data_IF_892149471481
#
_entry.id   IF_892149471481
#
_cell.length_a   1.000
_cell.length_b   1.000
_cell.length_c   1.000
_cell.angle_alpha   90.00
_cell.angle_beta   90.00
_cell.angle_gamma   90.00
#
_symmetry.space_group_name_H-M   'P 1'
#
loop_
_entity.id
_entity.type
_entity.pdbx_description
1 polymer ?
#
# COMPACT_ATOMS: atom_id res chain seq x y z
N UNK A 1 -9.19 -21.69 -10.29
CA UNK A 1 -9.05 -21.07 -8.34
C UNK A 1 -9.12 -21.28 -7.62
N UNK A 2 -8.63 -21.78 -6.81
CA UNK A 2 -8.00 -22.23 -5.59
C UNK A 2 -8.07 -21.37 -4.58
N UNK A 3 -9.67 -21.37 -3.39
CA UNK A 3 -9.75 -20.10 -2.68
C UNK A 3 -8.41 -20.65 -1.89
N UNK A 4 -7.57 -20.25 -1.82
CA UNK A 4 -6.70 -20.67 -0.84
C UNK A 4 -7.54 -20.44 1.27
N UNK A 5 -7.67 -21.24 1.42
CA UNK A 5 -8.93 -21.25 2.84
C UNK A 5 -7.48 -20.59 4.01
N UNK A 6 -7.62 -19.83 4.44
CA UNK A 6 -6.62 -19.49 5.54
C UNK A 6 -7.05 -20.60 6.70
N UNK A 7 -5.85 -21.33 7.17
CA UNK A 7 -6.08 -22.19 7.87
C UNK A 7 -4.65 -22.15 8.84
N UNK A 8 -4.50 -22.86 9.73
CA UNK A 8 -3.42 -22.24 11.30
C UNK A 8 -3.67 -21.05 11.95
N UNK A 9 -2.90 -20.08 12.56
CA UNK A 9 -3.52 -19.10 12.97
C UNK A 9 -3.07 -18.15 12.65
N UNK A 10 -4.03 -17.05 13.30
CA UNK A 10 -3.91 -15.31 13.10
C UNK A 10 -4.02 -14.58 13.98
N UNK A 11 -2.86 -14.00 14.64
CA UNK A 11 -3.00 -13.10 15.42
C UNK A 11 -3.28 -11.80 15.56
N UNK A 12 -4.74 -11.25 16.23
CA UNK A 12 -5.15 -9.86 16.17
C UNK A 12 -4.28 -9.13 17.51
N UNK A 13 -3.37 -8.54 17.41
CA UNK A 13 -2.67 -7.74 18.16
C UNK A 13 -3.50 -6.66 19.08
N UNK A 14 -4.32 -5.90 18.24
CA UNK A 14 -5.15 -4.60 18.91
C UNK A 14 -6.47 -5.14 19.91
N UNK A 15 -6.67 -6.83 19.36
CA UNK A 15 -7.84 -7.33 20.93
C UNK A 15 -7.25 -8.21 21.80
N UNK A 16 -5.32 -8.25 21.35
CA UNK A 16 -5.32 -9.79 22.30
C UNK A 16 -6.06 -11.01 21.82
N UNK A 17 -6.07 -10.86 20.53
CA UNK A 17 -6.87 -12.48 20.51
C UNK A 17 -5.93 -13.06 19.60
N UNK A 18 -5.73 -14.42 19.58
CA UNK A 18 -5.49 -15.62 18.22
C UNK A 18 -6.85 -16.19 17.59
N UNK A 19 -7.22 -16.24 16.70
CA UNK A 19 -7.83 -17.11 15.84
C UNK A 19 -7.31 -18.16 15.28
N UNK A 20 -7.55 -19.46 15.60
CA UNK A 20 -7.16 -20.93 14.98
C UNK A 20 -7.85 -21.46 14.31
N UNK A 21 -7.41 -22.39 12.63
CA UNK A 21 -8.02 -22.32 11.67
C UNK A 21 -8.01 -23.88 11.42
N UNK A 22 -8.49 -25.32 11.23
CA UNK A 22 -8.04 -26.53 11.51
C UNK A 22 -9.26 -26.59 10.17
N UNK A 23 -8.12 -27.43 8.87
CA UNK A 23 -9.25 -28.05 7.95
C UNK A 23 -8.46 -29.31 7.81
N UNK A 24 -9.08 -30.65 7.31
CA UNK A 24 -8.52 -31.90 7.05
C UNK A 24 -9.17 -31.91 5.82
N UNK A 25 -8.29 -31.73 4.65
CA UNK A 25 -8.22 -31.84 2.98
C UNK A 25 -8.78 -32.96 2.61
N UNK A 26 -8.27 -34.20 3.18
CA UNK A 26 -8.98 -35.59 2.89
C UNK A 26 -10.34 -35.74 3.35
N UNK A 27 -10.82 -35.44 4.84
CA UNK A 27 -12.34 -34.93 5.15
C UNK A 27 -13.13 -33.97 4.25
N UNK A 28 -12.21 -33.13 3.87
CA UNK A 28 -13.04 -32.26 3.10
C UNK A 28 -13.37 -32.35 1.77
N UNK A 29 -12.59 -33.51 1.11
CA UNK A 29 -12.75 -34.19 -0.44
C UNK A 29 -13.53 -35.01 -0.21
N UNK A 30 -13.75 -35.94 0.81
CA UNK A 30 -14.59 -37.14 0.93
C UNK A 30 -16.18 -36.47 1.29
N UNK A 31 -16.27 -34.89 1.51
CA UNK A 31 -17.51 -34.70 2.78
C UNK A 31 -17.50 -34.84 3.87
N UNK A 32 -16.55 -35.72 4.79
CA UNK A 32 -17.06 -36.55 6.07
C UNK A 32 -16.30 -34.55 6.99
N UNK A 33 -15.83 -33.65 6.38
CA UNK A 33 -15.26 -32.98 7.50
C UNK A 33 -15.93 -32.21 8.85
N UNK A 34 -17.40 -32.01 8.23
CA UNK A 34 -18.08 -31.58 9.28
C UNK A 34 -19.13 -32.36 10.63
N UNK A 35 -18.62 -34.02 10.08
CA UNK A 35 -18.50 -34.73 10.95
C UNK A 35 -17.36 -35.22 11.94
N UNK A 36 -15.98 -34.36 12.00
CA UNK A 36 -14.90 -34.87 12.37
C UNK A 36 -15.15 -33.89 13.94
N UNK A 37 -14.59 -34.61 15.23
CA UNK A 37 -14.48 -33.57 16.53
C UNK A 37 -12.78 -33.11 16.12
N UNK A 38 -13.08 -31.89 16.49
CA UNK A 38 -11.97 -30.86 16.32
C UNK A 38 -11.58 -30.10 18.01
N UNK A 39 -10.49 -30.00 18.39
CA UNK A 39 -10.06 -28.83 19.24
C UNK A 39 -8.90 -28.90 19.29
N UNK A 40 -8.72 -27.09 19.34
CA UNK A 40 -7.17 -26.50 19.47
C UNK A 40 -6.63 -26.66 21.15
N UNK A 41 -5.62 -27.50 21.46
CA UNK A 41 -5.22 -28.01 22.43
C UNK A 41 -4.13 -26.52 22.61
N UNK A 42 -4.33 -25.49 23.49
CA UNK A 42 -3.05 -24.54 23.64
C UNK A 42 -2.34 -24.75 24.93
N UNK A 43 -1.55 -24.80 25.14
CA UNK A 43 -0.42 -24.74 26.15
C UNK A 43 -1.20 -25.60 27.31
N UNK A 44 -1.52 -27.06 27.08
CA UNK A 44 -2.17 -27.94 27.57
C UNK A 44 -3.81 -27.72 28.16
N UNK A 45 -4.25 -27.11 26.99
CA UNK A 45 -5.38 -26.89 27.69
C UNK A 45 -6.14 -26.93 26.25
N UNK A 46 -7.34 -27.91 26.58
CA UNK A 46 -8.01 -28.19 24.89
C UNK A 46 -9.12 -27.64 25.15
N UNK A 47 -9.31 -26.83 23.52
CA UNK A 47 -10.38 -26.27 23.55
C UNK A 47 -11.25 -27.03 22.26
N UNK A 48 -12.67 -26.57 22.24
CA UNK A 48 -13.54 -27.25 21.42
C UNK A 48 -13.69 -26.20 19.76
N UNK A 49 -13.21 -26.70 18.97
CA UNK A 49 -13.52 -25.76 17.33
C UNK A 49 -14.97 -26.32 17.14
N UNK A 50 -15.40 -24.42 16.72
CA UNK A 50 -16.77 -24.88 15.79
C UNK A 50 -16.31 -24.83 14.33
N UNK A 51 -17.27 -25.87 13.64
CA UNK A 51 -17.18 -25.92 12.33
C UNK A 51 -18.06 -24.79 11.96
N UNK A 52 -17.08 -23.97 10.71
CA UNK A 52 -17.62 -22.73 10.09
C UNK A 52 -18.53 -23.45 8.81
N UNK A 53 -19.88 -23.45 8.56
CA UNK A 53 -20.05 -23.94 6.91
C UNK A 53 -19.58 -23.07 5.96
N UNK A 54 -19.89 -21.55 5.93
CA UNK A 54 -18.89 -20.81 5.13
C UNK A 54 -17.39 -20.99 4.61
N UNK A 55 -16.88 -21.17 5.97
CA UNK A 55 -15.06 -20.78 5.71
C UNK A 55 -15.04 -22.70 5.14
N UNK A 56 -15.87 -23.40 5.50
CA UNK A 56 -15.50 -25.06 4.98
C UNK A 56 -14.20 -25.62 6.13
N UNK A 57 -14.39 -24.91 7.35
CA UNK A 57 -12.84 -24.99 8.38
C UNK A 57 -13.38 -25.23 9.90
N UNK A 58 -12.76 -25.29 10.71
CA UNK A 58 -13.07 -25.51 12.32
C UNK A 58 -11.99 -24.02 12.41
N UNK A 59 -12.78 -22.93 13.61
CA UNK A 59 -12.63 -22.51 13.90
C UNK A 59 -12.65 -21.95 15.63
N UNK A 60 -11.39 -21.47 16.28
CA UNK A 60 -11.64 -21.06 17.57
C UNK A 60 -11.11 -19.89 18.04
N UNK A 61 -11.44 -19.02 18.78
CA UNK A 61 -10.89 -17.54 18.79
C UNK A 61 -10.66 -17.63 20.48
N UNK A 62 -9.32 -17.52 20.84
CA UNK A 62 -8.63 -17.48 22.08
C UNK A 62 -8.95 -15.99 22.39
N UNK A 63 -9.08 -15.23 23.40
CA UNK A 63 -8.83 -14.16 23.86
C UNK A 63 -7.68 -13.91 25.08
N UNK A 64 -7.23 -12.88 25.33
CA UNK A 64 -6.13 -12.45 26.80
C UNK A 64 -4.64 -13.26 25.93
N UNK A 65 -4.05 -12.82 25.16
CA UNK A 65 -2.80 -13.21 24.56
C UNK A 65 -1.92 -12.29 25.22
N UNK A 66 -1.18 -13.18 25.68
CA UNK A 66 0.16 -12.74 27.01
C UNK A 66 1.48 -12.46 26.25
N UNK A 67 2.35 -11.39 26.74
CA UNK A 67 3.96 -12.08 25.72
C UNK A 67 4.73 -13.13 25.99
N UNK A 68 5.13 -13.07 25.08
CA UNK A 68 5.81 -15.24 25.42
C UNK A 68 5.46 -15.88 24.21
N UNK A 69 6.05 -16.99 24.18
CA UNK A 69 5.59 -18.18 23.31
C UNK A 69 4.48 -18.43 23.72
N UNK A 70 3.46 -19.12 22.57
CA UNK A 70 1.97 -19.94 22.86
C UNK A 70 2.31 -20.77 21.63
N UNK A 71 2.42 -22.38 22.82
CA UNK A 71 2.50 -24.03 21.74
C UNK A 71 1.15 -23.84 21.53
N UNK A 72 0.85 -24.76 20.61
CA UNK A 72 -0.43 -24.91 19.96
C UNK A 72 -0.43 -26.23 19.28
N UNK A 73 -1.50 -27.33 19.13
CA UNK A 73 -1.98 -28.40 18.47
C UNK A 73 -3.05 -28.62 18.13
N UNK A 74 -3.40 -29.04 17.21
CA UNK A 74 -5.16 -29.74 16.77
C UNK A 74 -4.95 -31.04 17.80
N UNK A 75 -6.32 -31.12 18.03
CA UNK A 75 -6.76 -32.86 18.29
C UNK A 75 -8.00 -32.75 17.07
N UNK A 76 -7.58 -33.76 16.36
CA UNK A 76 -8.73 -34.22 15.25
C UNK A 76 -8.89 -35.59 15.48
N UNK A 77 -10.48 -36.19 15.76
CA UNK A 77 -11.23 -37.10 16.13
C UNK A 77 -10.44 -37.97 17.35
N UNK A 78 -9.41 -37.08 17.88
CA UNK A 78 -8.69 -37.73 19.55
C UNK A 78 -7.45 -38.01 18.76
N UNK A 79 -7.10 -37.62 17.78
CA UNK A 79 -5.15 -37.84 17.40
C UNK A 79 -4.97 -36.19 17.46
N UNK A 80 -3.98 -36.16 18.12
CA UNK A 80 -2.84 -34.78 17.91
C UNK A 80 -2.17 -34.93 16.51
N UNK A 81 -2.05 -33.56 16.14
CA UNK A 81 -1.42 -32.97 15.27
C UNK A 81 -0.68 -31.57 15.21
N UNK A 82 0.22 -31.49 15.13
CA UNK A 82 0.28 -30.31 14.86
C UNK A 82 0.53 -29.07 13.88
N UNK A 83 0.39 -28.30 13.59
CA UNK A 83 0.55 -27.48 12.21
C UNK A 83 0.98 -27.08 11.26
N UNK A 84 0.34 -28.16 10.34
CA UNK A 84 1.58 -28.10 8.81
C UNK A 84 1.66 -26.43 8.03
N UNK A 85 0.49 -25.66 8.83
CA UNK A 85 1.18 -24.40 7.92
C UNK A 85 2.00 -23.38 8.60
N UNK A 86 2.37 -23.86 9.80
CA UNK A 86 3.80 -23.59 10.66
C UNK A 86 4.70 -24.64 10.56
N UNK A 87 5.95 -23.60 10.41
CA UNK A 87 7.13 -24.18 10.06
C UNK A 87 7.86 -24.27 11.79
N UNK A 88 7.35 -23.34 13.10
CA UNK A 88 7.93 -23.09 13.98
C UNK A 88 7.18 -24.70 14.95
N UNK A 89 7.84 -25.40 15.05
CA UNK A 89 7.74 -26.66 15.76
C UNK A 89 8.70 -26.81 17.00
N UNK A 90 8.31 -27.40 18.10
CA UNK A 90 9.44 -27.95 19.35
C UNK A 90 8.55 -29.01 20.47
N UNK A 91 9.57 -29.98 21.34
CA UNK A 91 8.38 -30.24 21.89
C UNK A 91 8.33 -29.21 23.18
N UNK A 92 6.65 -29.68 23.68
CA UNK A 92 6.35 -28.99 24.93
C UNK A 92 5.77 -29.81 25.99
N UNK A 93 6.17 -30.26 27.01
CA UNK A 93 6.06 -31.14 28.01
C UNK A 93 6.26 -32.60 27.53
N UNK A 94 7.21 -32.74 26.71
CA UNK A 94 7.51 -33.94 25.67
C UNK A 94 6.60 -34.04 25.01
N UNK A 95 5.72 -33.49 24.55
CA UNK A 95 4.84 -33.71 23.14
C UNK A 95 5.49 -32.73 21.95
N UNK A 96 5.15 -32.99 20.72
CA UNK A 96 5.23 -32.50 19.52
C UNK A 96 3.99 -31.20 19.32
N UNK A 97 4.43 -29.79 19.32
CA UNK A 97 3.69 -28.81 19.75
C UNK A 97 4.22 -27.58 18.52
N UNK A 98 3.49 -27.21 17.61
CA UNK A 98 3.57 -25.87 16.73
C UNK A 98 3.75 -24.46 18.14
N UNK A 99 4.26 -23.68 17.65
CA UNK A 99 4.51 -22.82 18.57
C UNK A 99 4.25 -21.01 17.82
N UNK A 100 4.14 -20.38 18.61
CA UNK A 100 4.20 -18.43 17.59
C UNK A 100 5.00 -17.87 19.21
N UNK A 101 5.16 -16.70 18.56
CA UNK A 101 5.55 -15.71 19.59
C UNK A 101 4.82 -14.55 19.47
N UNK A 102 4.40 -13.90 20.66
CA UNK A 102 3.83 -12.57 20.86
C UNK A 102 4.08 -11.81 21.93
N UNK A 103 4.77 -10.49 21.67
CA UNK A 103 4.72 -9.21 22.71
C UNK A 103 3.91 -8.13 22.22
N UNK A 104 3.48 -7.56 22.66
CA UNK A 104 2.51 -6.03 23.14
C UNK A 104 3.85 -5.11 23.39
N UNK A 105 4.22 -4.60 21.77
CA UNK A 105 5.21 -3.52 21.89
C UNK A 105 4.31 -1.90 21.96
N UNK A 106 5.08 -1.13 22.01
CA UNK A 106 4.63 0.12 21.89
C UNK A 106 5.92 0.86 21.02
N UNK A 107 4.95 1.66 20.53
CA UNK A 107 5.81 2.65 19.62
C UNK A 107 5.16 3.63 19.01
N UNK A 108 5.54 4.92 18.45
CA UNK A 108 5.23 6.09 18.10
C UNK A 108 5.70 6.31 16.75
N UNK A 109 4.74 6.67 15.98
CA UNK A 109 5.21 6.41 14.52
C UNK A 109 4.89 8.38 13.98
N UNK A 110 6.17 8.86 13.45
CA UNK A 110 5.92 9.77 13.10
C UNK A 110 6.26 9.93 11.71
N UNK A 111 5.50 11.05 10.57
CA UNK A 111 5.86 10.98 9.23
C UNK A 111 5.82 12.43 8.68
N UNK A 112 6.69 12.66 8.18
CA UNK A 112 7.20 14.07 6.91
C UNK A 112 7.30 13.92 5.59
N UNK A 113 6.73 14.66 4.66
CA UNK A 113 6.58 14.77 3.39
C UNK A 113 7.63 15.82 3.27
N UNK A 114 8.66 16.06 1.81
CA UNK A 114 9.80 16.74 1.97
C UNK A 114 9.13 18.01 1.23
N UNK A 115 8.28 17.86 0.33
CA UNK A 115 7.86 19.26 -0.25
C UNK A 115 6.19 19.03 0.50
N UNK A 116 5.46 20.38 0.87
CA UNK A 116 4.26 20.43 1.52
C UNK A 116 3.40 20.03 0.95
N UNK A 117 3.61 20.60 -1.00
CA UNK A 117 2.64 20.58 -1.76
C UNK A 117 3.25 20.80 -3.02
N UNK A 118 2.56 19.72 -3.73
CA UNK A 118 2.85 19.03 -5.43
C UNK A 118 1.53 19.36 -6.40
N UNK A 119 2.03 19.22 -7.50
CA UNK A 119 0.68 18.99 -8.54
C UNK A 119 1.17 17.61 -9.29
N UNK A 120 -0.09 17.08 -10.23
CA UNK A 120 0.12 15.49 -11.03
C UNK A 120 1.31 15.59 -11.78
N UNK A 121 1.92 16.39 -12.34
CA UNK A 121 3.13 16.12 -12.93
C UNK A 121 4.80 16.18 -11.99
N UNK A 122 4.53 16.00 -10.66
CA UNK A 122 5.43 16.34 -9.51
C UNK A 122 5.30 15.42 -8.86
N UNK A 123 6.41 14.73 -8.39
CA UNK A 123 6.41 13.90 -6.87
C UNK A 123 7.05 13.94 -5.91
N UNK A 124 6.67 13.36 -4.98
CA UNK A 124 7.13 13.73 -3.54
C UNK A 124 7.31 12.85 -2.73
N UNK A 125 8.06 12.95 -1.58
CA UNK A 125 9.16 11.89 -1.10
C UNK A 125 8.16 11.82 0.46
N UNK A 126 7.41 10.82 1.02
CA UNK A 126 7.29 10.44 2.27
C UNK A 126 8.37 9.76 3.10
N UNK A 127 8.77 9.94 4.17
CA UNK A 127 9.21 9.46 5.07
C UNK A 127 8.48 8.93 6.30
N UNK A 128 8.60 8.29 7.19
CA UNK A 128 8.68 8.25 8.36
C UNK A 128 9.65 7.36 9.59
N UNK A 129 9.58 7.76 10.62
CA UNK A 129 10.12 6.95 11.42
C UNK A 129 9.17 6.59 13.00
N UNK A 130 9.67 5.57 13.14
CA UNK A 130 9.54 4.41 14.30
C UNK A 130 10.37 4.66 16.02
N UNK A 131 9.63 5.15 16.90
CA UNK A 131 9.96 5.41 18.16
C UNK A 131 9.51 4.34 19.06
N UNK A 132 10.68 3.40 19.25
CA UNK A 132 9.66 2.27 20.35
C UNK A 132 9.95 3.19 22.11
N UNK A 133 8.72 2.89 22.40
CA UNK A 133 8.68 2.68 24.41
C UNK A 133 9.95 2.02 24.37
N UNK A 134 10.75 2.16 25.15
CA UNK A 134 11.99 2.02 26.28
C UNK A 134 11.99 1.36 27.17
N UNK A 135 10.56 0.89 27.78
CA UNK A 135 9.75 -0.20 28.67
C UNK A 135 9.60 -1.54 27.87
N UNK A 136 9.61 -1.39 26.68
CA UNK A 136 9.47 -3.05 26.03
C UNK A 136 10.51 -3.80 26.03
N UNK A 137 9.36 -5.03 26.58
CA UNK A 137 10.92 -6.37 26.88
C UNK A 137 11.79 -6.04 25.08
N UNK A 138 10.81 -6.32 23.88
CA UNK A 138 11.73 -6.84 22.88
C UNK A 138 11.88 -5.79 21.66
N UNK A 139 12.92 -5.45 21.38
CA UNK A 139 13.07 -4.62 20.25
C UNK A 139 12.26 -5.13 19.03
N UNK A 140 11.43 -3.60 18.62
CA UNK A 140 11.03 -3.31 17.77
C UNK A 140 11.36 -3.61 16.03
N UNK A 141 10.99 -4.69 15.56
CA UNK A 141 11.93 -4.05 14.14
C UNK A 141 10.44 -4.30 12.95
N UNK A 142 10.69 -3.37 12.21
CA UNK A 142 9.33 -3.04 11.01
C UNK A 142 9.71 -4.10 10.16
N UNK A 143 7.93 -4.99 9.89
CA UNK A 143 8.35 -6.42 9.26
C UNK A 143 7.31 -5.35 8.26
N UNK A 144 6.47 -4.63 8.29
CA UNK A 144 5.77 -4.08 6.80
C UNK A 144 5.75 -2.66 7.37
N UNK A 145 5.99 -1.96 6.26
CA UNK A 145 4.63 -0.43 6.21
C UNK A 145 4.11 -0.21 5.05
N UNK A 146 3.57 0.55 5.05
CA UNK A 146 2.23 0.83 3.77
C UNK A 146 1.58 2.27 4.14
N UNK A 147 1.54 3.20 2.87
CA UNK A 147 0.49 4.33 2.53
C UNK A 147 -0.82 4.02 2.39
N UNK A 148 -1.91 4.79 2.62
CA UNK A 148 -2.60 4.70 1.69
C UNK A 148 -2.14 6.33 0.70
N UNK A 149 -2.72 6.19 -0.75
CA UNK A 149 -2.50 6.80 -1.34
C UNK A 149 -4.07 7.07 -2.31
N UNK A 150 -5.04 6.24 -1.68
CA UNK A 150 -6.12 6.67 -2.42
C UNK A 150 -6.63 8.13 -2.56
N UNK A 151 -6.79 8.92 -1.97
CA UNK A 151 -6.85 10.33 -1.89
C UNK A 151 -6.67 10.88 -2.83
N UNK A 152 -5.35 10.94 -3.41
CA UNK A 152 -4.42 11.00 -4.65
C UNK A 152 -4.60 10.49 -6.09
N UNK A 153 -5.50 9.36 -6.05
CA UNK A 153 -5.56 8.25 -7.25
C UNK A 153 -4.53 6.88 -6.96
N UNK A 154 -3.99 6.68 -6.14
CA UNK A 154 -3.29 5.53 -6.20
C UNK A 154 -3.93 4.46 -5.15
N UNK A 155 -2.93 3.75 -4.71
CA UNK A 155 -3.53 2.24 -4.14
C UNK A 155 -3.64 2.70 -2.39
N UNK A 156 -4.71 1.90 -1.71
CA UNK A 156 -5.05 2.45 -0.61
C UNK A 156 -3.91 1.26 0.63
N UNK A 157 -3.00 0.62 -0.37
CA UNK A 157 -1.84 0.00 0.60
C UNK A 157 -0.69 0.00 -0.44
N UNK A 158 -0.11 0.81 -0.67
CA UNK A 158 0.78 1.57 -1.03
C UNK A 158 1.97 0.84 -0.24
N UNK A 159 2.94 -0.17 -0.48
CA UNK A 159 3.99 -0.37 0.29
C UNK A 159 5.17 0.43 0.21
N UNK A 160 5.66 0.67 1.58
CA UNK A 160 6.89 1.53 1.96
C UNK A 160 7.93 0.41 2.47
N UNK A 161 9.17 0.51 1.81
CA UNK A 161 10.39 -0.72 2.10
C UNK A 161 10.56 -0.03 3.41
N UNK A 162 10.18 -1.11 4.36
CA UNK A 162 11.17 -1.11 6.01
C UNK A 162 12.48 -0.17 6.49
N UNK A 163 13.14 -0.84 5.37
CA UNK A 163 14.87 -0.40 5.31
C UNK A 163 15.27 1.30 4.95
N UNK A 164 14.26 1.61 3.93
CA UNK A 164 14.28 2.86 3.59
C UNK A 164 13.50 3.98 4.45
N UNK A 165 12.42 3.48 4.78
CA UNK A 165 11.65 3.82 6.01
C UNK A 165 10.90 5.20 4.65
N UNK A 166 10.52 5.12 3.68
CA UNK A 166 10.66 6.22 2.25
C UNK A 166 9.93 5.81 1.21
N UNK A 167 8.83 6.32 0.87
CA UNK A 167 8.11 6.05 -0.63
C UNK A 167 8.22 7.40 -1.57
N UNK A 168 8.46 7.46 -2.32
CA UNK A 168 7.90 8.16 -3.70
C UNK A 168 6.78 8.06 -4.02
N UNK A 169 5.54 9.18 -4.03
CA UNK A 169 4.23 9.14 -4.47
C UNK A 169 4.25 10.51 -5.31
N UNK A 170 2.69 10.34 -5.63
CA UNK A 170 2.53 11.14 -7.28
C UNK A 170 0.76 11.05 -7.03
N UNK A 171 0.45 12.59 -7.40
CA UNK A 171 -1.08 12.66 -7.92
C UNK A 171 -1.27 12.14 -8.98
N UNK A 172 -2.79 12.06 -9.35
CA UNK A 172 -2.97 11.83 -10.97
C UNK A 172 -4.02 12.80 -11.25
N UNK A 173 -4.04 12.70 -12.45
CA UNK A 173 -5.20 14.60 -13.22
C UNK A 173 -6.27 14.40 -12.40
N UNK A 174 -7.19 13.00 -12.08
CA UNK A 174 -8.28 13.34 -11.51
C UNK A 174 -8.36 13.34 -9.81
N UNK A 175 -6.86 13.94 -9.50
CA UNK A 175 -6.98 14.36 -8.03
C UNK A 175 -7.48 15.25 -7.91
N UNK A 176 -8.87 15.43 -6.71
CA UNK A 176 -9.07 17.20 -6.45
C UNK A 176 -7.80 18.06 -5.86
N UNK A 177 -7.98 19.31 -6.14
CA UNK A 177 -7.18 20.03 -5.51
C UNK A 177 -7.23 20.48 -4.04
N UNK A 178 -6.18 20.77 -3.34
CA UNK A 178 -6.52 21.03 -1.53
C UNK A 178 -5.74 19.69 -0.89
N UNK A 179 -5.82 20.07 0.88
CA UNK A 179 -5.12 18.95 1.19
C UNK A 179 -6.02 17.71 1.24
N UNK A 180 -4.65 16.61 1.41
CA UNK A 180 -5.14 15.21 1.17
C UNK A 180 -4.36 14.64 2.45
N UNK A 181 -5.19 13.79 3.33
CA UNK A 181 -4.58 13.14 4.71
C UNK A 181 -4.38 11.82 4.03
N UNK A 182 -2.46 11.27 4.17
CA UNK A 182 -2.39 9.68 4.08
C UNK A 182 -1.81 9.42 5.11
N UNK A 183 -2.98 8.19 4.95
CA UNK A 183 -2.91 7.32 6.45
C UNK A 183 -1.40 6.10 6.40
N UNK A 184 -0.79 6.40 7.17
CA UNK A 184 0.64 5.37 7.06
C UNK A 184 0.52 4.32 8.30
N UNK A 185 0.32 3.15 8.15
CA UNK A 185 0.42 2.03 9.12
C UNK A 185 1.82 1.25 8.70
N UNK A 186 2.47 0.51 10.22
CA UNK A 186 3.67 0.01 10.24
C UNK A 186 2.98 -1.36 11.00
N UNK A 187 3.94 -2.25 10.63
CA UNK A 187 3.84 -3.44 11.33
C UNK A 187 4.88 -4.03 11.68
N UNK A 188 5.15 -4.45 13.10
CA UNK A 188 6.25 -5.41 13.33
C UNK A 188 6.26 -6.26 13.35
N UNK A 189 7.18 -7.40 14.18
CA UNK A 189 7.44 -8.45 13.61
C UNK A 189 6.66 -9.60 14.54
N UNK A 190 5.42 -9.30 15.34
CA UNK A 190 4.75 -9.84 16.05
C UNK A 190 3.10 -9.38 15.62
N UNK A 191 3.36 -8.19 14.24
CA UNK A 191 2.24 -8.15 14.09
C UNK A 191 1.27 -6.94 14.88
N UNK A 192 1.98 -6.13 15.64
CA UNK A 192 1.54 -4.74 16.41
C UNK A 192 1.52 -4.05 15.01
N UNK A 193 0.29 -3.09 15.23
CA UNK A 193 -0.01 -2.12 14.25
C UNK A 193 -0.05 -0.68 15.11
N UNK A 194 1.11 -0.06 13.98
CA UNK A 194 1.41 1.72 14.78
C UNK A 194 0.84 3.04 13.52
N UNK A 195 0.36 3.41 13.29
CA UNK A 195 -0.40 4.45 12.45
C UNK A 195 -0.17 6.02 12.86
N UNK A 196 -0.07 6.11 11.71
CA UNK A 196 0.16 8.04 11.61
C UNK A 196 -0.47 8.66 10.30
N UNK A 197 -0.57 9.88 10.24
CA UNK A 197 -0.41 10.23 9.25
C UNK A 197 -0.21 11.85 8.75
N UNK A 198 -0.05 11.66 7.47
CA UNK A 198 0.64 13.35 6.61
C UNK A 198 -0.33 13.76 5.80
N UNK A 199 -0.50 15.34 5.88
CA UNK A 199 -0.85 15.69 4.69
C UNK A 199 -0.14 16.73 4.28
N UNK A 200 -0.34 16.40 2.72
CA UNK A 200 0.37 16.94 1.67
C UNK A 200 -0.89 17.70 0.75
N UNK A 201 -0.80 18.78 0.24
CA UNK A 201 -1.55 19.45 -0.66
C UNK A 201 -1.13 19.65 -1.72
N UNK A 202 -2.43 19.64 -3.00
CA UNK A 202 -2.60 19.20 -4.17
C UNK A 202 -2.75 20.32 -5.20
N UNK A 203 -2.15 21.04 -5.44
CA UNK A 203 -1.70 22.25 -6.08
C UNK A 203 -2.17 22.13 -7.40
N UNK A 204 -3.15 23.04 -8.52
CA UNK A 204 -3.33 23.10 -9.53
C UNK A 204 -1.70 23.36 -10.38
N UNK A 205 -1.80 23.10 -11.16
CA UNK A 205 -0.65 23.33 -12.57
C UNK A 205 -0.54 24.36 -12.96
N UNK A 206 -1.41 25.28 -13.04
CA UNK A 206 -1.52 26.51 -13.55
C UNK A 206 -2.03 27.23 -12.21
N UNK A 207 -0.68 28.24 -12.31
CA UNK A 207 -0.72 29.32 -11.32
C UNK A 207 -2.10 30.05 -11.68
N UNK A 208 -2.69 30.32 -10.64
CA UNK A 208 -3.70 31.17 -10.49
C UNK A 208 -3.52 32.65 -11.28
N UNK A 209 -2.12 33.02 -10.77
CA UNK A 209 -1.71 34.20 -11.48
C UNK A 209 -1.43 34.12 -13.23
N UNK A 210 -2.08 34.41 -13.79
CA UNK A 210 -2.34 34.33 -15.59
C UNK A 210 -1.43 35.37 -15.69
N UNK A 211 -0.25 36.20 -15.02
CA UNK A 211 0.57 36.97 -15.57
C UNK A 211 1.73 36.34 -15.36
N UNK A 212 1.69 35.18 -14.78
CA UNK A 212 3.28 34.39 -14.65
C UNK A 212 3.25 33.52 -15.93
N UNK A 213 4.18 33.81 -16.87
CA UNK A 213 4.12 32.69 -17.82
C UNK A 213 4.85 31.58 -17.87
N UNK A 214 3.78 30.60 -18.16
CA UNK A 214 4.83 29.00 -17.79
C UNK A 214 5.60 28.54 -19.05
N UNK A 215 6.62 28.53 -19.25
CA UNK A 215 6.90 27.35 -20.02
C UNK A 215 6.73 25.94 -20.42
N UNK A 216 6.29 25.24 -19.03
CA UNK A 216 5.43 24.21 -19.08
C UNK A 216 4.48 24.05 -19.73
N UNK A 217 3.52 24.78 -20.07
CA UNK A 217 1.84 25.18 -20.10
C UNK A 217 2.22 25.74 -21.59
N UNK A 218 3.31 26.89 -22.07
CA UNK A 218 2.98 26.89 -23.79
C UNK A 218 2.89 26.46 -24.82
N UNK A 219 2.43 26.86 -25.45
CA UNK A 219 2.43 26.16 -26.68
C UNK A 219 3.07 27.25 -27.87
N UNK A 220 4.41 26.58 -28.13
CA UNK A 220 5.18 27.52 -28.95
C UNK A 220 4.93 27.56 -30.53
N UNK A 221 4.41 28.71 -31.23
CA UNK A 221 3.99 28.33 -32.31
C UNK A 221 5.15 29.24 -33.24
N UNK A 222 6.25 28.86 -33.82
CA UNK A 222 7.01 28.77 -34.89
C UNK A 222 6.60 29.46 -36.07
N UNK A 223 6.74 30.32 -36.63
CA UNK A 223 5.80 30.34 -38.22
C UNK A 223 7.01 31.86 -38.58
N UNK A 224 6.96 31.43 -40.09
CA UNK A 224 8.00 31.85 -40.86
C UNK A 224 6.64 33.16 -41.35
N UNK A 225 6.69 34.51 -40.86
CA UNK A 225 5.76 35.78 -41.75
C UNK A 225 5.71 35.67 -43.07
N UNK A 226 6.54 35.47 -43.58
CA UNK A 226 7.01 35.57 -45.14
C UNK A 226 6.40 34.60 -45.83
N UNK A 227 6.03 33.73 -45.13
CA UNK A 227 6.02 32.21 -46.04
C UNK A 227 4.36 31.73 -45.60
N UNK A 228 3.66 32.54 -44.20
CA UNK A 228 2.70 32.03 -43.65
C UNK A 228 1.15 32.69 -44.02
N UNK A 229 0.82 33.68 -44.24
CA UNK A 229 -0.25 34.37 -44.74
C UNK A 229 0.35 35.76 -45.73
N UNK A 230 -0.29 36.12 -46.81
CA UNK A 230 0.15 36.93 -47.53
C UNK A 230 -1.45 37.99 -47.06
N UNK A 231 -1.84 39.08 -46.60
CA UNK A 231 -3.12 39.42 -45.62
C UNK A 231 -3.08 40.95 -46.55
N UNK A 232 -2.01 41.39 -47.12
CA UNK A 232 -1.81 42.42 -48.44
C UNK A 232 -1.58 42.77 -49.83
N UNK A 233 -1.66 41.60 -50.44
CA UNK A 233 -1.07 41.83 -52.09
C UNK A 233 -0.54 43.06 -52.58
N UNK A 234 -1.05 44.03 -52.14
CA UNK A 234 -0.49 45.37 -52.58
C UNK A 234 1.02 46.27 -51.98
N UNK A 235 0.92 45.73 -50.99
CA UNK A 235 3.17 45.58 -50.22
C UNK A 235 3.81 44.35 -50.75
N UNK A 236 3.71 43.80 -52.50
CA UNK A 236 4.02 42.50 -52.44
C UNK A 236 5.59 43.07 -53.41
N UNK A 237 5.56 44.53 -53.79
CA UNK A 237 6.38 45.01 -55.22
C UNK A 237 7.95 45.00 -54.08
N UNK A 238 8.12 44.79 -53.07
CA UNK A 238 9.66 44.96 -51.96
C UNK A 238 10.34 44.52 -53.22
N UNK A 239 11.65 45.07 -53.28
CA UNK A 239 12.71 44.42 -54.25
C UNK A 239 13.26 43.34 -53.79
N UNK A 240 13.45 42.05 -53.73
CA UNK A 240 13.57 41.24 -53.46
C UNK A 240 12.21 39.85 -53.10
N UNK A 241 11.45 40.47 -53.03
CA UNK A 241 10.00 39.96 -53.54
C UNK A 241 9.67 38.60 -54.69
N UNK A 242 9.20 37.60 -54.44
CA UNK A 242 8.87 36.31 -55.45
C UNK A 242 7.74 36.11 -55.33
N UNK A 243 6.54 37.10 -55.44
CA UNK A 243 5.37 36.50 -55.07
C UNK A 243 5.09 35.00 -55.60
N UNK A 244 4.58 34.42 -54.88
CA UNK A 244 3.79 32.91 -54.90
C UNK A 244 4.98 31.82 -55.68
N UNK A 245 6.12 31.72 -54.46
CA UNK A 245 6.72 30.63 -54.20
C UNK A 245 7.51 29.87 -55.15
N UNK A 246 7.89 30.75 -56.33
CA UNK A 246 8.69 29.98 -57.78
C UNK A 246 10.31 30.10 -57.25
N UNK A 247 10.61 31.04 -56.18
CA UNK A 247 11.65 31.16 -55.68
C UNK A 247 12.51 30.68 -54.39
N UNK A 248 12.62 29.54 -53.69
CA UNK A 248 12.25 29.38 -52.13
C UNK A 248 13.32 30.11 -52.09
N UNK A 249 14.25 30.90 -51.82
CA UNK A 249 15.39 31.68 -51.61
C UNK A 249 14.69 33.30 -51.27
N UNK A 250 13.66 33.89 -51.87
CA UNK A 250 12.84 35.09 -51.91
C UNK A 250 12.08 35.48 -51.01
N UNK A 251 11.79 36.62 -50.82
CA UNK A 251 10.32 36.96 -49.71
C UNK A 251 9.13 36.17 -50.53
N UNK A 252 8.06 36.41 -49.96
CA UNK A 252 6.67 35.13 -50.23
C UNK A 252 5.27 36.39 -50.50
N UNK A 253 5.53 37.39 -49.56
CA UNK A 253 4.48 38.06 -49.50
C UNK A 253 3.91 38.04 -48.06
N UNK A 254 4.17 37.63 -47.04
CA UNK A 254 3.40 37.16 -45.97
C UNK A 254 3.85 37.91 -44.84
N UNK A 255 2.43 38.80 -44.10
CA UNK A 255 2.64 39.73 -43.72
C UNK A 255 1.74 39.92 -42.26
N UNK A 256 1.60 40.81 -41.18
CA UNK A 256 0.77 40.71 -40.23
C UNK A 256 -0.69 41.62 -40.46
N UNK A 257 -0.97 42.26 -42.08
CA UNK A 257 -2.05 42.81 -42.16
C UNK A 257 -3.00 41.72 -42.43
#
# INVERSE_FOLDING_TARGET
>A
MLCQYNVGYEVECRKQQVSYYYRDDAAFVDGTLKNMTVAVDVNGTEYPMTYNDATKRFEYVKSGLTDGKTHYRYKANGAYVVDAFNSNSEKYNNEDYSYFEYYKLNATVTAEVMNKSFNYNENDVVKFKVEQDSSDAKTLEVASASIDVSSIGGSNAMPIEPELQAVTISATTDTTLGIKTLPITVTDQYGNKFSTTVDVEITDRVKENKKDFDWDEAVVYFMMTDRFFDGNKSNNTASGADTYGKNPGLYHGGDFA
#
